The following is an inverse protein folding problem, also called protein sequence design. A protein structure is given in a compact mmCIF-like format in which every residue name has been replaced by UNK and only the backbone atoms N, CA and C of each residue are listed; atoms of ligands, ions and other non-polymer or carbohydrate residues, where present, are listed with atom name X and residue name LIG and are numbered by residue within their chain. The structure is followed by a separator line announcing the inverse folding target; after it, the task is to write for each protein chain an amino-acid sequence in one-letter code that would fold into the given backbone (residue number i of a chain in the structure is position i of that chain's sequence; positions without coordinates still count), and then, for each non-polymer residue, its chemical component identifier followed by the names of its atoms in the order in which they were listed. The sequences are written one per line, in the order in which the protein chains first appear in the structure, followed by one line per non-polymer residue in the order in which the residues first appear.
data_IF_192691172829
#
_entry.id   IF_192691172829
#
_cell.length_a   1.000
_cell.length_b   1.000
_cell.length_c   1.000
_cell.angle_alpha   90.00
_cell.angle_beta   90.00
_cell.angle_gamma   90.00
#
_symmetry.space_group_name_H-M   'P 1'
#
loop_
_entity.id
_entity.type
_entity.pdbx_description
1 polymer ?
#
# COMPACT_ATOMS: atom_id res chain seq x y z
N UNK A 1 -13.20 -13.62 -4.76
CA UNK A 1 -11.97 -12.17 -5.25
C UNK A 1 -11.27 -11.50 -3.82
N UNK A 2 -10.42 -11.52 -3.05
CA UNK A 2 -9.85 -10.98 -2.33
C UNK A 2 -8.87 -9.94 -2.40
N UNK A 3 -8.55 -8.64 -2.21
CA UNK A 3 -8.52 -7.80 -2.39
C UNK A 3 -7.31 -7.33 -1.69
N UNK A 4 -5.92 -7.18 -1.94
CA UNK A 4 -4.62 -6.79 -0.70
C UNK A 4 -4.49 -5.21 -1.13
N UNK A 5 -4.88 -4.12 -0.30
CA UNK A 5 -4.23 -3.06 -0.09
C UNK A 5 -3.09 -2.45 0.87
N UNK A 6 -1.74 -2.08 -0.01
CA UNK A 6 -1.22 -1.78 -0.02
C UNK A 6 -0.50 -0.19 0.45
N UNK A 7 -1.03 0.53 1.41
CA UNK A 7 -0.86 1.86 1.58
C UNK A 7 0.86 2.55 1.83
N UNK A 8 1.13 3.37 1.29
CA UNK A 8 2.68 3.49 1.70
C UNK A 8 2.09 4.27 2.87
N UNK A 9 2.96 3.95 4.35
CA UNK A 9 3.21 4.48 5.65
C UNK A 9 3.93 5.81 5.99
N UNK A 10 4.38 6.29 4.74
CA UNK A 10 5.24 7.20 4.60
C UNK A 10 5.14 8.32 6.32
N UNK A 11 5.78 9.30 6.68
CA UNK A 11 5.69 9.92 8.06
C UNK A 11 5.69 11.97 7.22
N UNK A 12 4.22 11.95 5.79
CA UNK A 12 3.59 13.24 5.57
C UNK A 12 2.21 12.82 5.24
N UNK A 13 1.92 13.97 4.34
CA UNK A 13 0.17 14.48 4.51
C UNK A 13 -0.16 13.41 3.68
N UNK A 14 0.64 12.80 2.41
CA UNK A 14 0.33 12.17 1.01
C UNK A 14 0.12 10.59 1.98
N UNK A 15 1.48 10.15 2.87
CA UNK A 15 1.28 9.04 3.09
C UNK A 15 0.11 8.55 4.69
N UNK A 16 -0.25 9.20 4.99
CA UNK A 16 -0.94 9.00 5.86
C UNK A 16 -2.65 9.40 5.17
N UNK A 17 -2.82 9.88 4.44
CA UNK A 17 -3.80 9.98 3.16
C UNK A 17 -3.85 8.28 2.67
N UNK A 18 -3.10 7.76 2.11
CA UNK A 18 -3.02 6.29 1.61
C UNK A 18 -3.19 5.67 2.98
N UNK A 19 -2.91 5.25 3.91
CA UNK A 19 -3.24 4.80 5.14
C UNK A 19 -4.92 4.76 5.31
N UNK A 20 -5.58 6.30 5.20
CA UNK A 20 -6.72 6.59 5.60
C UNK A 20 -7.76 6.18 4.71
N UNK A 21 -7.15 6.09 3.42
CA UNK A 21 -8.19 5.85 2.05
C UNK A 21 -7.99 4.32 2.06
N UNK A 22 -7.06 3.95 2.30
CA UNK A 22 -7.05 1.99 2.64
C UNK A 22 -8.04 1.83 3.99
N UNK A 23 -8.03 1.82 4.82
CA UNK A 23 -8.80 1.92 6.36
C UNK A 23 -10.21 1.94 5.52
N UNK A 24 -10.72 2.97 4.78
CA UNK A 24 -11.99 3.37 4.76
C UNK A 24 -12.74 1.71 3.40
N UNK A 25 -12.08 1.53 3.02
CA UNK A 25 -12.06 0.44 2.41
C UNK A 25 -12.27 -1.35 2.73
N UNK A 26 -11.15 -1.08 3.71
CA UNK A 26 -11.33 -2.54 4.57
C UNK A 26 -12.07 -2.93 5.23
N UNK A 27 -12.71 -4.40 4.83
CA UNK A 27 -13.63 -5.43 5.58
C UNK A 27 -13.10 -6.63 6.39
N UNK A 28 -11.42 -6.92 6.38
CA UNK A 28 -11.46 -8.18 6.44
C UNK A 28 -11.83 -9.41 6.38
N UNK A 29 -12.92 -9.36 4.84
CA UNK A 29 -13.43 -10.11 4.52
C UNK A 29 -12.75 -10.00 2.96
N UNK A 30 -13.25 -9.43 2.06
CA UNK A 30 -13.04 -9.06 0.29
C UNK A 30 -11.58 -8.20 0.25
N UNK A 31 -11.59 -7.29 1.07
CA UNK A 31 -10.60 -6.22 1.53
C UNK A 31 -9.81 -6.04 2.29
N UNK A 32 -8.54 -6.31 2.33
CA UNK A 32 -7.27 -6.40 3.31
C UNK A 32 -6.52 -5.17 3.23
N UNK A 33 -6.09 -5.10 4.15
CA UNK A 33 -4.64 -4.08 4.31
C UNK A 33 -3.55 -5.54 4.29
N UNK A 34 -2.55 -5.29 3.63
CA UNK A 34 -1.33 -5.66 3.75
C UNK A 34 -0.31 -5.08 4.60
N UNK A 35 0.86 -5.50 4.97
CA UNK A 35 1.64 -5.14 5.89
C UNK A 35 3.08 -4.37 5.31
N UNK A 36 2.48 -3.01 5.59
CA UNK A 36 3.83 -2.14 4.53
C UNK A 36 5.58 -2.53 5.11
N UNK A 37 5.12 -2.98 6.57
CA UNK A 37 6.54 -3.07 7.16
C UNK A 37 7.12 -4.57 7.24
N UNK A 38 6.37 -5.38 7.32
CA UNK A 38 6.33 -7.00 7.30
C UNK A 38 6.78 -7.63 6.16
N UNK A 39 6.29 -6.95 4.97
CA UNK A 39 5.95 -7.82 3.39
C UNK A 39 8.21 -7.24 3.17
N UNK A 40 8.37 -6.15 3.43
CA UNK A 40 10.01 -5.78 3.09
C UNK A 40 11.19 -6.38 3.75
N UNK A 41 10.97 -6.62 5.21
CA UNK A 41 11.75 -7.40 6.05
C UNK A 41 11.86 -9.03 5.74
N UNK A 42 10.84 -9.54 4.75
CA UNK A 42 10.89 -11.24 4.38
C UNK A 42 10.06 -11.39 5.64
N UNK A 43 9.53 -11.42 6.22
CA UNK A 43 8.66 -12.00 7.38
C UNK A 43 7.74 -13.23 7.09
N UNK A 44 7.96 -13.56 6.47
CA UNK A 44 7.29 -15.38 5.87
C UNK A 44 5.49 -15.24 6.26
N UNK A 45 6.01 -15.25 7.36
CA UNK A 45 4.01 -15.73 8.04
C UNK A 45 3.23 -14.05 7.28
N UNK A 46 4.02 -13.29 7.10
CA UNK A 46 2.97 -12.03 6.81
C UNK A 46 3.44 -11.74 4.95
N UNK A 47 4.44 -12.69 4.32
CA UNK A 47 4.14 -12.88 2.85
C UNK A 47 2.91 -13.79 2.92
N UNK A 48 2.90 -14.87 3.26
CA UNK A 48 2.10 -16.30 3.09
C UNK A 48 0.52 -15.80 3.02
N UNK A 49 0.57 -14.92 4.25
CA UNK A 49 -1.15 -14.06 4.50
C UNK A 49 -1.48 -13.24 2.99
N UNK A 50 -0.46 -12.40 2.94
CA UNK A 50 -0.48 -11.03 1.93
C UNK A 50 -0.74 -12.02 0.79
N UNK A 51 -0.50 -13.17 0.30
CA UNK A 51 -0.44 -13.59 -0.94
C UNK A 51 -2.03 -14.60 -0.96
N UNK A 52 -2.72 -15.10 -0.08
CA UNK A 52 -3.89 -15.64 0.29
C UNK A 52 -4.96 -14.16 -0.50
N UNK A 53 -4.57 -12.89 -1.01
CA UNK A 53 -5.44 -12.02 -1.79
C UNK A 53 -4.91 -12.02 -3.14
N UNK A 54 -6.04 -12.19 -3.93
CA UNK A 54 -6.12 -12.58 -5.61
C UNK A 54 -5.38 -11.29 -6.28
N UNK A 55 -5.69 -10.17 -5.79
CA UNK A 55 -5.40 -8.94 -6.59
C UNK A 55 -4.64 -8.29 -5.22
N UNK A 56 -4.17 -7.12 -6.09
CA UNK A 56 -3.37 -6.12 -5.17
C UNK A 56 -3.43 -4.40 -5.52
N UNK A 57 -3.11 -3.70 -4.45
CA UNK A 57 -3.26 -2.11 -5.04
C UNK A 57 -1.83 -1.50 -4.09
N UNK A 58 -0.85 -0.98 -5.04
CA UNK A 58 -0.02 -0.30 -4.55
C UNK A 58 -0.35 1.06 -4.25
N UNK A 59 -0.83 1.54 -3.30
CA UNK A 59 -1.11 2.52 -2.81
C UNK A 59 -0.37 3.73 -2.42
N UNK A 60 0.95 4.88 -3.46
CA UNK A 60 1.42 5.38 -2.69
C UNK A 60 1.44 6.75 -3.10
N UNK A 61 1.85 7.40 -1.91
CA UNK A 61 1.85 8.95 -1.38
C UNK A 61 2.45 9.59 -1.84
N UNK A 62 3.32 8.95 -2.85
CA UNK A 62 4.44 9.88 -4.20
C UNK A 62 5.71 9.14 -5.07
N UNK A 63 6.37 9.74 -5.66
CA UNK A 63 6.88 9.23 -6.92
C UNK A 63 7.98 8.06 -6.04
N UNK A 64 8.20 8.28 -5.32
CA UNK A 64 9.10 7.12 -4.24
C UNK A 64 8.13 5.87 -4.58
N UNK A 65 7.35 5.45 -4.46
CA UNK A 65 6.61 4.24 -4.97
C UNK A 65 7.08 3.11 -4.07
N UNK A 66 7.01 3.82 -2.56
CA UNK A 66 7.55 2.79 -1.51
C UNK A 66 6.37 1.36 -1.54
N UNK A 67 5.23 0.93 -1.73
CA UNK A 67 4.23 0.25 -1.59
C UNK A 67 4.97 -0.75 -3.05
N UNK A 68 4.47 -0.15 -4.13
CA UNK A 68 5.10 -0.96 -5.24
C UNK A 68 6.37 -1.41 -5.16
N UNK A 69 7.46 -1.32 -4.48
CA UNK A 69 8.85 -1.76 -4.42
C UNK A 69 8.98 -2.82 -3.21
N UNK A 70 8.43 -2.44 -1.97
CA UNK A 70 7.52 -3.46 -0.80
C UNK A 70 6.78 -4.50 -1.70
N UNK A 71 5.85 -4.80 -2.84
CA UNK A 71 5.38 -5.46 -3.43
C UNK A 71 6.54 -6.86 -4.32
N UNK A 72 6.78 -5.80 -4.85
CA UNK A 72 7.54 -6.40 -5.75
C UNK A 72 8.73 -7.01 -5.13
N UNK A 73 9.67 -6.87 -4.29
CA UNK A 73 10.85 -7.22 -3.27
C UNK A 73 10.24 -8.80 -2.92
N UNK A 74 8.99 -9.32 -2.99
CA UNK A 74 8.65 -10.19 -2.54
C UNK A 74 7.83 -11.12 -3.39
N UNK A 75 8.07 -10.83 -4.76
CA UNK A 75 7.31 -11.06 -5.82
C UNK A 75 5.72 -11.17 -5.84
N UNK A 76 5.61 -10.39 -5.40
CA UNK A 76 3.76 -10.15 -5.49
C UNK A 76 4.49 -9.31 -6.62
N UNK A 77 3.52 -9.55 -7.98
CA UNK A 77 3.54 -8.17 -9.38
C UNK A 77 2.15 -8.33 -10.18
N UNK A 78 1.74 -7.80 -10.72
CA UNK A 78 0.71 -7.60 -11.32
C UNK A 78 -0.47 -6.65 -10.77
N UNK A 79 0.09 -6.01 -10.05
CA UNK A 79 -1.12 -5.06 -8.95
C UNK A 79 -1.42 -3.80 -10.07
N UNK A 80 -2.39 -3.00 -9.28
CA UNK A 80 -3.06 -2.03 -9.79
C UNK A 80 -1.68 -0.54 -8.82
N UNK A 81 -1.34 -0.13 -9.42
CA UNK A 81 -0.32 1.17 -8.45
C UNK A 81 -1.37 2.74 -9.05
N UNK A 82 -1.23 3.50 -7.77
CA UNK A 82 -2.03 4.48 -7.25
C UNK A 82 -0.86 5.55 -7.06
N UNK A 83 -0.43 6.82 -7.27
CA UNK A 83 0.58 7.89 -6.77
C UNK A 83 -0.29 9.05 -6.60
N UNK A 84 -0.86 9.10 -5.61
CA UNK A 84 -1.60 10.52 -5.41
C UNK A 84 -0.50 11.71 -5.34
N UNK A 85 0.48 12.05 -5.45
CA UNK A 85 0.82 13.33 -6.39
C UNK A 85 0.95 13.42 -7.53
N UNK A 86 1.07 12.49 -8.39
CA UNK A 86 0.85 12.35 -10.15
C UNK A 86 -0.70 12.39 -10.50
N UNK A 87 -1.24 11.43 -10.03
CA UNK A 87 -2.49 11.21 -10.70
C UNK A 87 -3.49 12.03 -10.32
N UNK A 88 -3.39 12.54 -8.80
CA UNK A 88 -4.55 13.62 -8.57
C UNK A 88 -3.69 14.78 -8.22
N UNK A 89 -2.81 15.22 -8.59
CA UNK A 89 -1.79 16.29 -8.09
C UNK A 89 -1.79 16.53 -6.67
N UNK A 90 -1.78 15.76 -5.63
CA UNK A 90 -1.59 16.12 -4.10
C UNK A 90 -0.02 16.87 -3.77
N UNK A 91 -0.10 17.65 -3.60
CA UNK A 91 0.98 18.40 -2.73
C UNK A 91 1.87 17.53 -1.55
N UNK A 92 2.59 17.01 -1.48
CA UNK A 92 3.71 16.34 -0.38
C UNK A 92 3.56 17.75 0.77
N UNK A 93 3.31 17.43 1.48
CA UNK A 93 3.91 18.17 2.65
C UNK A 93 4.66 17.28 3.41
N UNK A 94 5.15 17.59 4.46
CA UNK A 94 6.00 16.98 5.52
C UNK A 94 5.25 17.15 6.90
N UNK A 95 4.59 17.88 6.86
CA UNK A 95 3.19 18.20 8.36
C UNK A 95 2.01 17.97 8.19
N UNK A 96 1.29 17.29 8.57
CA UNK A 96 -0.14 17.45 8.72
C UNK A 96 -0.38 18.90 9.69
N UNK A 97 -0.68 19.72 8.79
CA UNK A 97 -1.20 21.02 8.81
C UNK A 97 -2.77 21.14 8.38
#
# INVERSE_FOLDING_TARGET
MKLGILPCQGACNVGNMTSKVALKYVDNEKINMVCALGLPLGIEKIIDMAKQNDKFIALNGCPMKCSSKALDKVGITGYEEIVLTSDFGIEKKQKLQ
#
